data_IF_286500577354
#
_entry.id   IF_286500577354
#
_cell.length_a   1.000
_cell.length_b   1.000
_cell.length_c   1.000
_cell.angle_alpha   90.00
_cell.angle_beta   90.00
_cell.angle_gamma   90.00
#
_symmetry.space_group_name_H-M   'P 1'
#
loop_
_entity.id
_entity.type
_entity.pdbx_description
1 polymer ?
#
# COMPACT_ATOMS: atom_id res chain seq x y z
N UNK A 1 2.28 2.57 12.38
CA UNK A 1 2.32 2.81 11.31
C UNK A 1 0.81 3.81 11.00
N UNK A 2 0.85 3.52 9.66
CA UNK A 2 -0.38 4.70 10.02
C UNK A 2 -1.16 4.19 8.51
N UNK A 3 -2.17 4.54 8.41
CA UNK A 3 -3.74 4.22 6.64
C UNK A 3 -3.60 5.37 6.36
N UNK A 4 -3.45 5.41 4.70
CA UNK A 4 -4.56 6.57 4.56
C UNK A 4 -5.31 5.41 3.14
N UNK A 5 -7.01 6.34 3.76
CA UNK A 5 -8.04 5.96 3.74
C UNK A 5 -8.46 7.01 2.50
N UNK A 6 -8.92 6.62 1.31
CA UNK A 6 -10.08 7.55 0.52
C UNK A 6 -11.30 7.09 1.01
N UNK A 7 -12.51 7.99 1.38
CA UNK A 7 -13.42 7.35 1.83
C UNK A 7 -14.55 8.72 0.71
N UNK A 8 -15.80 7.88 0.23
CA UNK A 8 -16.53 8.51 -1.02
C UNK A 8 -17.79 9.65 0.44
N UNK A 9 -18.41 10.39 -0.18
CA UNK A 9 -19.46 10.91 0.37
C UNK A 9 -20.73 9.88 0.39
N UNK A 10 -20.88 9.11 -0.43
CA UNK A 10 -21.86 8.10 -0.25
C UNK A 10 -21.55 6.62 0.92
N UNK A 11 -20.18 6.97 0.58
CA UNK A 11 -19.53 5.86 2.03
C UNK A 11 -19.64 6.25 3.39
N UNK A 12 -19.48 7.71 3.58
CA UNK A 12 -19.51 8.58 4.95
C UNK A 12 -20.86 8.70 5.07
N UNK A 13 -21.89 8.76 4.17
CA UNK A 13 -23.52 8.77 4.62
C UNK A 13 -23.89 7.11 5.19
N UNK A 14 -23.35 6.26 4.06
CA UNK A 14 -23.59 4.85 5.14
C UNK A 14 -23.30 4.54 6.24
N UNK A 15 -22.07 4.83 6.69
CA UNK A 15 -21.42 4.22 7.53
C UNK A 15 -22.00 5.17 8.83
N UNK A 16 -21.96 6.71 8.90
CA UNK A 16 -22.81 7.68 9.67
C UNK A 16 -24.36 7.22 10.20
N UNK A 17 -25.12 6.62 9.24
CA UNK A 17 -26.30 6.07 9.22
C UNK A 17 -26.09 4.38 9.31
N UNK A 18 -25.12 3.94 9.64
CA UNK A 18 -25.13 2.32 10.47
C UNK A 18 -24.99 2.46 11.84
N UNK A 19 -25.64 2.15 12.88
CA UNK A 19 -25.84 2.06 14.13
C UNK A 19 -24.34 1.42 15.22
N UNK A 20 -24.20 0.26 13.96
CA UNK A 20 -23.68 -0.96 13.86
C UNK A 20 -21.73 -0.01 13.69
N UNK A 21 -22.62 1.01 12.96
CA UNK A 21 -20.24 1.34 12.67
C UNK A 21 -19.46 1.54 13.98
N UNK A 22 -18.31 1.40 14.43
CA UNK A 22 -17.52 1.23 15.55
C UNK A 22 -17.47 2.75 15.51
N UNK A 23 -17.56 3.29 17.06
CA UNK A 23 -17.51 4.17 17.46
C UNK A 23 -16.64 4.52 19.09
N UNK A 24 -16.12 5.21 19.60
CA UNK A 24 -15.22 5.00 20.65
C UNK A 24 -14.48 3.91 20.44
N UNK A 25 -13.98 3.79 19.08
CA UNK A 25 -12.96 2.22 19.26
C UNK A 25 -11.47 3.20 18.13
N UNK A 26 -10.55 1.79 18.55
CA UNK A 26 -9.50 1.85 17.36
C UNK A 26 -10.09 1.54 16.08
N UNK A 27 -11.15 0.81 15.77
CA UNK A 27 -11.86 0.78 14.52
C UNK A 27 -12.55 1.49 13.70
N UNK A 28 -12.94 3.05 14.55
CA UNK A 28 -13.90 4.18 14.21
C UNK A 28 -13.21 4.67 13.25
N UNK A 29 -14.41 4.67 12.10
CA UNK A 29 -13.37 5.48 10.36
C UNK A 29 -14.15 6.99 10.96
N UNK A 30 -15.35 6.96 11.57
CA UNK A 30 -16.66 8.02 11.63
C UNK A 30 -16.07 8.96 12.59
N UNK A 31 -15.39 8.33 13.65
CA UNK A 31 -15.31 9.63 15.23
C UNK A 31 -13.85 10.35 14.34
N UNK A 32 -12.86 10.00 13.24
CA UNK A 32 -11.65 10.45 12.80
C UNK A 32 -12.31 11.50 11.10
N UNK A 33 -13.59 11.66 11.09
CA UNK A 33 -14.59 12.07 10.31
C UNK A 33 -14.12 13.90 9.88
N UNK A 34 -13.63 14.43 10.98
CA UNK A 34 -13.25 15.88 11.56
C UNK A 34 -11.73 16.19 12.19
N UNK A 35 -11.26 14.77 12.00
CA UNK A 35 -9.70 15.34 12.74
C UNK A 35 -8.96 15.31 12.01
N UNK A 36 -9.08 15.81 10.69
CA UNK A 36 -8.10 16.85 9.55
C UNK A 36 -7.95 18.55 10.29
N UNK A 37 -8.79 18.80 10.50
CA UNK A 37 -9.47 19.95 10.96
C UNK A 37 -8.31 20.36 11.97
N UNK A 38 -7.55 21.78 12.06
CA UNK A 38 -6.83 22.23 13.22
C UNK A 38 -7.55 22.10 14.32
N UNK A 39 -8.95 22.90 14.35
CA UNK A 39 -10.00 23.34 15.72
C UNK A 39 -10.48 22.08 15.99
N UNK A 40 -10.05 20.79 15.65
CA UNK A 40 -10.74 19.79 15.73
C UNK A 40 -10.41 18.85 16.86
N UNK A 41 -10.59 18.28 17.41
CA UNK A 41 -9.47 17.01 18.29
C UNK A 41 -9.42 15.60 18.12
N UNK A 42 -8.49 15.10 18.42
CA UNK A 42 -8.14 13.74 18.02
C UNK A 42 -9.55 12.31 18.86
N UNK A 43 -9.95 11.52 18.28
CA UNK A 43 -10.17 10.64 19.20
C UNK A 43 -9.21 9.79 19.88
N UNK A 44 -7.92 9.88 19.96
CA UNK A 44 -6.99 9.50 20.12
C UNK A 44 -5.78 9.99 19.90
N UNK A 45 -4.52 10.03 20.79
CA UNK A 45 -3.44 10.41 20.22
C UNK A 45 -2.94 9.85 19.53
N UNK A 46 -2.30 11.10 18.36
CA UNK A 46 -2.14 10.42 17.14
C UNK A 46 -0.42 10.16 17.31
N UNK A 47 -0.29 8.80 16.32
CA UNK A 47 1.41 8.42 15.71
C UNK A 47 2.16 9.50 15.55
N UNK A 48 2.34 10.76 16.42
CA UNK A 48 3.14 12.02 15.89
C UNK A 48 4.66 11.70 14.80
N UNK A 49 5.40 10.68 15.11
CA UNK A 49 6.65 10.58 14.93
C UNK A 49 6.38 9.91 13.27
N UNK A 50 5.16 9.29 13.27
CA UNK A 50 5.04 8.39 11.67
C UNK A 50 4.14 9.96 11.27
N UNK A 51 3.42 10.58 11.49
CA UNK A 51 2.53 11.46 10.77
C UNK A 51 3.87 12.52 9.77
N UNK A 52 4.82 12.49 11.25
CA UNK A 52 6.32 13.34 10.21
C UNK A 52 7.14 12.96 9.47
N UNK A 53 7.15 11.25 9.22
CA UNK A 53 7.74 10.60 8.39
C UNK A 53 6.76 10.78 7.00
N UNK A 54 5.13 10.51 7.39
CA UNK A 54 4.52 10.64 5.88
C UNK A 54 4.54 12.04 5.42
N UNK A 55 4.82 13.13 6.35
CA UNK A 55 4.83 14.03 5.08
C UNK A 55 6.05 14.19 4.61
N UNK A 56 7.02 13.68 5.16
CA UNK A 56 8.77 13.72 4.48
C UNK A 56 8.49 12.70 2.95
N UNK A 57 6.87 11.65 3.30
CA UNK A 57 7.21 10.49 1.93
C UNK A 57 6.28 11.15 0.92
N UNK A 58 5.48 11.95 1.36
CA UNK A 58 4.37 12.63 0.35
C UNK A 58 5.29 13.70 -0.21
N UNK A 59 5.95 14.78 -0.11
CA UNK A 59 6.84 15.43 -0.21
C UNK A 59 7.88 15.12 -1.07
N UNK A 60 8.37 13.75 -1.20
CA UNK A 60 9.04 12.80 -2.22
C UNK A 60 8.57 12.41 -2.96
N UNK A 61 7.32 12.33 -2.71
CA UNK A 61 6.35 11.46 -4.20
C UNK A 61 6.04 12.27 -5.62
N UNK A 62 5.73 13.63 -4.53
CA UNK A 62 4.76 14.93 -5.38
C UNK A 62 6.18 15.89 -5.69
N UNK A 63 6.98 15.91 -5.41
CA UNK A 63 8.21 16.14 -5.91
C UNK A 63 9.36 15.39 -7.19
N UNK A 64 9.47 14.08 -7.03
CA UNK A 64 9.54 13.14 -8.11
C UNK A 64 8.46 13.56 -9.39
N UNK A 65 7.36 13.54 -9.26
CA UNK A 65 6.17 13.19 -9.82
C UNK A 65 5.13 12.08 -10.08
N UNK A 66 4.06 11.49 -9.83
CA UNK A 66 3.74 10.46 -9.73
C UNK A 66 3.81 9.80 -11.18
N UNK A 67 3.81 10.22 -11.77
CA UNK A 67 4.12 9.53 -13.11
C UNK A 67 5.60 8.98 -13.24
N UNK A 68 6.37 9.84 -12.99
CA UNK A 68 7.89 9.19 -12.94
C UNK A 68 7.95 8.02 -11.76
N UNK A 69 7.45 8.07 -10.77
CA UNK A 69 7.37 7.00 -10.02
C UNK A 69 6.94 5.81 -10.19
N UNK A 70 5.87 5.69 -10.89
CA UNK A 70 5.08 4.37 -11.94
C UNK A 70 6.02 4.13 -12.92
N UNK A 71 6.12 5.14 -13.31
CA UNK A 71 7.12 4.50 -14.60
C UNK A 71 8.71 3.74 -14.48
N UNK A 72 9.42 4.13 -13.18
CA UNK A 72 10.47 3.37 -12.83
C UNK A 72 9.99 2.10 -12.16
N UNK A 73 8.59 2.33 -11.33
CA UNK A 73 8.35 0.88 -11.10
C UNK A 73 8.13 -0.29 -11.68
N UNK A 74 7.19 0.31 -13.03
CA UNK A 74 6.90 -0.74 -14.18
C UNK A 74 7.89 -1.31 -15.08
N UNK A 75 9.22 -0.17 -15.00
CA UNK A 75 10.35 -0.60 -15.56
C UNK A 75 11.57 -1.83 -14.76
N UNK A 76 11.24 -1.35 -13.48
CA UNK A 76 12.16 -2.32 -12.83
C UNK A 76 11.25 -3.52 -12.90
N UNK A 77 10.30 -3.56 -12.36
CA UNK A 77 9.26 -4.64 -12.92
C UNK A 77 9.81 -5.87 -13.75
N UNK A 78 9.76 -4.83 -14.87
CA UNK A 78 9.80 -5.82 -16.00
C UNK A 78 11.21 -6.24 -16.30
N UNK A 79 12.01 -5.09 -15.72
CA UNK A 79 13.61 -5.63 -16.12
C UNK A 79 13.68 -7.13 -15.30
N UNK A 80 13.32 -7.33 -13.96
CA UNK A 80 13.30 -8.03 -13.36
C UNK A 80 12.74 -9.22 -13.60
N UNK A 81 11.51 -9.38 -14.43
CA UNK A 81 10.80 -10.49 -14.80
C UNK A 81 11.57 -10.80 -16.35
N UNK A 82 11.99 -10.20 -17.18
CA UNK A 82 13.17 -10.56 -18.10
C UNK A 82 13.87 -11.48 -17.57
N UNK A 83 14.96 -11.05 -16.92
CA UNK A 83 16.09 -11.38 -16.09
C UNK A 83 15.50 -12.76 -15.36
N UNK A 84 14.54 -13.34 -14.40
CA UNK A 84 13.75 -14.45 -14.45
C UNK A 84 13.52 -15.61 -15.31
N UNK A 85 13.08 -14.87 -16.28
CA UNK A 85 12.89 -15.81 -17.56
C UNK A 85 14.09 -16.38 -17.85
N UNK A 86 15.29 -15.24 -18.80
CA UNK A 86 16.39 -15.47 -19.41
C UNK A 86 17.26 -16.64 -18.66
N UNK A 87 16.81 -17.11 -17.48
CA UNK A 87 17.65 -18.18 -15.78
C UNK A 87 17.03 -19.31 -16.26
N UNK A 88 15.80 -19.08 -16.80
CA UNK A 88 15.10 -20.91 -16.96
C UNK A 88 14.43 -20.49 -15.70
N UNK A 89 13.90 -19.16 -15.04
CA UNK A 89 12.82 -19.43 -13.85
C UNK A 89 11.81 -19.42 -14.59
N UNK A 90 10.31 -19.42 -13.83
CA UNK A 90 9.21 -18.94 -14.16
C UNK A 90 8.45 -18.05 -13.10
N UNK A 91 7.94 -17.18 -14.05
CA UNK A 91 6.92 -15.64 -13.28
C UNK A 91 5.82 -16.26 -13.01
N UNK A 92 5.48 -16.32 -11.39
CA UNK A 92 4.44 -16.82 -10.57
C UNK A 92 2.89 -16.57 -11.36
N UNK A 93 2.66 -15.04 -11.61
CA UNK A 93 1.52 -14.62 -12.58
C UNK A 93 1.18 -15.60 -13.93
N UNK A 94 -0.07 -16.01 -14.06
CA UNK A 94 -0.42 -16.40 -15.31
C UNK A 94 0.16 -15.76 -16.50
N UNK A 95 0.22 -14.93 -16.52
CA UNK A 95 0.66 -13.91 -17.85
C UNK A 95 0.88 -12.60 -17.33
N UNK A 96 1.90 -12.51 -18.17
CA UNK A 96 2.58 -11.04 -18.15
C UNK A 96 2.02 -9.20 -18.06
N UNK A 97 0.73 -9.52 -19.08
CA UNK A 97 -0.40 -8.68 -18.45
C UNK A 97 -0.56 -8.01 -17.02
N UNK A 98 -1.19 -9.25 -16.43
CA UNK A 98 -1.60 -9.09 -15.03
C UNK A 98 -0.18 -9.04 -14.04
N UNK A 99 0.93 -9.02 -14.46
CA UNK A 99 1.92 -8.96 -13.60
C UNK A 99 2.15 -7.94 -12.72
N UNK A 100 2.48 -7.78 -11.40
CA UNK A 100 2.30 -6.73 -10.60
C UNK A 100 4.01 -5.30 -11.03
N UNK A 101 3.77 -4.36 -11.49
CA UNK A 101 4.28 -3.66 -11.55
C UNK A 101 5.36 -3.21 -9.85
N UNK A 102 4.66 -3.89 -8.73
CA UNK A 102 5.29 -3.30 -7.61
C UNK A 102 6.02 -4.39 -7.12
N UNK A 103 5.83 -5.89 -7.32
CA UNK A 103 6.23 -6.70 -6.97
C UNK A 103 6.62 -7.89 -8.00
N UNK A 104 7.78 -8.81 -8.43
CA UNK A 104 8.36 -9.66 -8.83
C UNK A 104 7.88 -11.27 -8.02
N UNK A 105 6.61 -11.69 -8.52
CA UNK A 105 6.66 -13.00 -7.67
C UNK A 105 7.00 -14.18 -8.86
N UNK A 106 8.22 -15.14 -8.01
CA UNK A 106 8.88 -16.10 -8.91
C UNK A 106 8.49 -17.40 -8.30
N UNK A 107 7.90 -18.12 -8.77
CA UNK A 107 7.50 -20.09 -8.62
C UNK A 107 8.80 -20.27 -8.81
N UNK A 108 8.85 -21.12 -7.38
CA UNK A 108 9.79 -22.07 -6.70
C UNK A 108 9.92 -22.87 -7.27
N UNK A 109 11.11 -23.69 -7.96
CA UNK A 109 11.07 -24.71 -8.65
C UNK A 109 11.06 -26.25 -7.70
N UNK A 110 10.62 -27.39 -8.73
CA UNK A 110 10.03 -28.45 -7.70
C UNK A 110 11.59 -29.20 -6.89
N UNK A 111 11.16 -29.43 -6.21
CA UNK A 111 11.93 -29.84 -4.75
C UNK A 111 12.92 -28.96 -4.48
N UNK A 112 12.69 -27.43 -4.65
CA UNK A 112 13.53 -26.62 -3.66
C UNK A 112 12.76 -26.26 -2.36
N UNK A 113 13.55 -26.07 -1.34
CA UNK A 113 13.04 -25.37 -0.29
C UNK A 113 12.96 -23.62 -0.41
N UNK A 114 11.81 -23.39 -0.65
CA UNK A 114 11.65 -21.66 -0.32
C UNK A 114 12.24 -21.19 0.77
N UNK A 115 11.74 -21.52 1.87
CA UNK A 115 12.74 -20.42 3.33
C UNK A 115 14.05 -20.86 3.35
N UNK A 116 14.11 -22.42 2.89
CA UNK A 116 15.87 -21.77 3.02
C UNK A 116 16.58 -21.63 1.90
N UNK A 117 15.87 -21.25 0.54
CA UNK A 117 16.23 -20.73 -0.80
C UNK A 117 16.70 -19.04 -0.18
N UNK A 118 15.27 -18.43 0.68
CA UNK A 118 15.05 -16.82 0.89
C UNK A 118 16.30 -16.68 2.16
N UNK A 119 16.83 -17.86 2.62
CA UNK A 119 17.75 -17.80 3.77
C UNK A 119 19.36 -17.87 3.19
N UNK A 120 19.38 -18.67 2.22
CA UNK A 120 20.58 -18.69 1.83
C UNK A 120 22.02 -17.69 1.60
#
# INVERSE_FOLDING_TARGET
>A
GLTMMGVSERAWAKMKANPLAPRASMLSIVDWEHAWSKDKPFPFTPSVAEVNGLDVALDLYLNEGPAAVWARHALTAKAMRAGVAAMGLSIWAASDIIASPTTTAVRTPEGIDEEALRQA
#
